data_IF_716676800983
#
_entry.id   IF_716676800983
#
_cell.length_a   1.000
_cell.length_b   1.000
_cell.length_c   1.000
_cell.angle_alpha   90.00
_cell.angle_beta   90.00
_cell.angle_gamma   90.00
#
_symmetry.space_group_name_H-M   'P 1'
#
loop_
_entity.id
_entity.type
_entity.pdbx_description
1 polymer ?
#
# COMPACT_ATOMS: atom_id res chain seq x y z
N UNK A 1 7.50 27.54 -22.21
CA UNK A 1 7.01 26.74 -23.75
C UNK A 1 6.66 25.49 -22.92
N UNK A 2 6.88 24.77 -22.50
CA UNK A 2 6.59 23.49 -22.27
C UNK A 2 4.94 23.22 -20.98
N UNK A 3 4.61 25.01 -20.41
CA UNK A 3 3.58 25.17 -19.49
C UNK A 3 2.34 25.22 -20.49
N UNK A 4 2.66 26.33 -21.64
CA UNK A 4 1.94 26.53 -22.98
C UNK A 4 1.52 25.33 -23.79
N UNK A 5 2.15 24.36 -23.99
CA UNK A 5 2.16 23.39 -25.14
C UNK A 5 1.39 22.32 -24.41
N UNK A 6 1.44 21.85 -22.73
CA UNK A 6 0.45 21.22 -22.44
C UNK A 6 -0.88 21.70 -22.29
N UNK A 7 -0.83 22.86 -21.85
CA UNK A 7 -2.39 23.73 -22.00
C UNK A 7 -3.09 23.66 -22.95
N UNK A 8 -2.42 23.69 -24.50
CA UNK A 8 -3.13 23.31 -25.70
C UNK A 8 -3.53 21.75 -26.19
N UNK A 9 -2.38 21.20 -25.52
CA UNK A 9 -2.59 20.20 -25.69
C UNK A 9 -3.42 19.04 -24.87
N UNK A 10 -3.98 19.35 -23.81
CA UNK A 10 -4.29 18.98 -22.44
C UNK A 10 -3.41 17.98 -21.68
N UNK A 11 -4.28 17.48 -20.36
CA UNK A 11 -3.28 17.75 -19.43
C UNK A 11 -2.54 15.80 -19.82
N UNK A 12 -3.35 15.07 -20.18
CA UNK A 12 -3.11 13.42 -20.00
C UNK A 12 -2.46 12.95 -21.89
N UNK A 13 -2.14 14.09 -22.75
CA UNK A 13 -1.53 14.02 -23.70
C UNK A 13 0.16 13.51 -23.73
N UNK A 14 0.24 11.81 -24.37
CA UNK A 14 1.14 11.67 -24.40
C UNK A 14 1.76 11.57 -25.76
N UNK A 15 2.81 12.89 -26.15
CA UNK A 15 3.34 13.10 -27.15
C UNK A 15 4.71 12.10 -27.59
N UNK A 16 4.49 10.91 -28.27
CA UNK A 16 5.09 10.35 -28.78
C UNK A 16 5.98 10.38 -30.53
N UNK A 17 7.32 11.28 -30.03
CA UNK A 17 8.29 11.39 -31.11
C UNK A 17 8.54 10.24 -31.91
N UNK A 18 9.30 9.57 -31.21
CA UNK A 18 9.55 8.25 -31.54
C UNK A 18 8.63 7.30 -32.37
N UNK A 19 7.35 7.39 -32.62
CA UNK A 19 6.18 6.71 -33.07
C UNK A 19 5.06 7.97 -33.47
N UNK A 20 4.55 8.45 -34.46
CA UNK A 20 4.44 9.72 -34.44
C UNK A 20 2.75 9.33 -35.24
N UNK A 21 2.33 8.49 -35.81
CA UNK A 21 1.80 7.42 -36.43
C UNK A 21 1.03 6.45 -35.47
N UNK A 22 1.75 5.93 -34.26
CA UNK A 22 1.65 4.71 -34.33
C UNK A 22 1.50 3.44 -34.82
N UNK A 23 2.41 3.68 -36.17
CA UNK A 23 2.87 2.67 -37.00
C UNK A 23 4.09 1.38 -36.68
N UNK A 24 4.94 1.75 -35.38
CA UNK A 24 5.62 0.97 -35.32
C UNK A 24 4.92 0.07 -33.98
N UNK A 25 4.08 0.36 -33.01
CA UNK A 25 3.13 -0.08 -32.47
C UNK A 25 1.94 -1.24 -33.27
N UNK A 26 1.86 -0.38 -34.03
CA UNK A 26 0.69 -1.83 -35.31
C UNK A 26 1.52 -2.48 -36.27
N UNK A 27 3.08 -1.99 -36.18
CA UNK A 27 3.59 -3.33 -36.82
C UNK A 27 4.00 -4.43 -35.86
N UNK A 28 4.33 -4.04 -34.84
CA UNK A 28 4.72 -4.99 -33.47
C UNK A 28 3.31 -5.63 -33.53
N UNK A 29 2.45 -5.55 -33.37
CA UNK A 29 1.34 -6.26 -33.47
C UNK A 29 0.70 -6.89 -33.89
N UNK A 30 1.16 -6.84 -35.45
CA UNK A 30 1.32 -7.59 -36.53
C UNK A 30 2.13 -8.41 -36.26
N UNK A 31 3.29 -8.35 -36.02
CA UNK A 31 4.29 -9.55 -36.63
C UNK A 31 4.09 -10.46 -35.13
N UNK A 32 3.76 -9.63 -34.14
CA UNK A 32 3.07 -10.88 -32.81
C UNK A 32 2.21 -11.93 -33.45
N UNK A 33 1.72 -11.19 -33.79
CA UNK A 33 0.10 -12.12 -34.69
C UNK A 33 0.77 -13.10 -35.79
N UNK A 34 1.37 -12.56 -36.34
CA UNK A 34 1.93 -13.54 -37.36
C UNK A 34 2.77 -14.49 -36.72
N UNK A 35 3.71 -14.31 -35.90
CA UNK A 35 4.53 -14.99 -35.40
C UNK A 35 3.59 -16.23 -33.99
N UNK A 36 2.73 -15.85 -33.93
CA UNK A 36 1.34 -16.64 -33.24
C UNK A 36 1.11 -17.62 -34.20
N UNK A 37 0.53 -16.90 -35.20
CA UNK A 37 -0.11 -17.91 -35.92
C UNK A 37 0.84 -18.67 -36.87
N UNK A 38 1.96 -19.03 -37.17
CA UNK A 38 2.72 -19.10 -37.74
C UNK A 38 3.22 -20.55 -36.45
N UNK A 39 2.94 -19.88 -34.96
CA UNK A 39 3.40 -21.58 -34.29
C UNK A 39 2.35 -22.55 -34.23
N UNK A 40 1.02 -21.97 -34.50
CA UNK A 40 -0.49 -22.97 -34.27
C UNK A 40 -0.38 -23.62 -35.65
N UNK A 41 0.20 -23.25 -36.54
CA UNK A 41 0.20 -24.28 -37.57
C UNK A 41 1.68 -25.36 -37.59
N UNK A 42 2.68 -25.52 -36.47
CA UNK A 42 3.18 -26.24 -36.66
C UNK A 42 3.13 -27.27 -35.44
N UNK A 43 1.96 -27.16 -34.34
CA UNK A 43 1.98 -28.04 -32.79
C UNK A 43 1.25 -29.31 -32.86
N UNK A 44 1.65 -29.85 -34.32
CA UNK A 44 1.34 -31.09 -34.51
C UNK A 44 2.52 -32.19 -34.62
N UNK A 45 3.48 -32.24 -33.52
CA UNK A 45 4.16 -33.00 -33.81
C UNK A 45 4.86 -33.25 -32.34
N UNK A 46 5.54 -34.18 -31.85
CA UNK A 46 6.30 -34.91 -30.34
C UNK A 46 7.36 -34.73 -30.68
N UNK A 47 8.47 -34.11 -30.21
CA UNK A 47 9.36 -34.80 -30.40
C UNK A 47 10.72 -33.70 -29.25
N UNK A 48 11.18 -34.11 -28.25
CA UNK A 48 12.41 -33.54 -27.60
C UNK A 48 13.41 -33.56 -28.41
N UNK A 49 14.57 -32.46 -28.66
CA UNK A 49 16.13 -32.75 -28.47
C UNK A 49 16.69 -30.99 -28.89
N UNK A 50 17.38 -30.98 -27.98
CA UNK A 50 18.79 -30.09 -28.09
C UNK A 50 18.86 -28.62 -28.62
N UNK A 51 19.03 -27.75 -28.20
CA UNK A 51 19.37 -26.64 -28.02
C UNK A 51 20.89 -26.40 -29.09
N UNK A 52 21.19 -25.74 -30.03
CA UNK A 52 21.60 -24.64 -30.91
C UNK A 52 21.71 -24.44 -31.86
N UNK A 53 21.04 -23.22 -32.43
CA UNK A 53 20.76 -22.54 -33.73
C UNK A 53 20.39 -21.11 -33.72
N UNK A 54 20.68 -20.31 -34.94
CA UNK A 54 20.55 -19.30 -34.17
C UNK A 54 19.14 -18.48 -34.14
N UNK A 55 18.56 -16.97 -34.79
CA UNK A 55 17.65 -16.96 -34.05
C UNK A 55 16.23 -16.23 -35.31
N UNK A 56 16.01 -17.81 -35.88
CA UNK A 56 14.69 -17.37 -36.52
C UNK A 56 13.41 -17.75 -35.83
N UNK A 57 12.52 -16.70 -35.92
CA UNK A 57 11.00 -16.60 -34.84
C UNK A 57 11.16 -16.39 -33.83
N UNK A 58 12.15 -16.48 -33.21
CA UNK A 58 12.03 -16.78 -31.23
C UNK A 58 11.90 -15.58 -31.18
N UNK A 59 10.63 -15.06 -30.17
CA UNK A 59 9.96 -14.03 -29.82
C UNK A 59 10.63 -14.16 -28.85
N UNK A 60 11.76 -13.21 -28.26
CA UNK A 60 12.39 -12.78 -26.81
C UNK A 60 12.01 -11.33 -26.30
N UNK A 61 10.97 -11.35 -25.09
CA UNK A 61 10.38 -10.26 -24.80
C UNK A 61 10.93 -10.36 -23.67
N UNK A 62 12.04 -8.94 -23.12
CA UNK A 62 12.38 -8.84 -22.20
C UNK A 62 11.77 -7.29 -21.37
N UNK A 63 11.04 -7.71 -20.41
CA UNK A 63 10.42 -6.94 -19.39
C UNK A 63 11.53 -6.90 -17.91
N UNK A 64 11.96 -4.92 -18.17
CA UNK A 64 12.51 -4.76 -17.09
C UNK A 64 11.78 -3.81 -16.32
N UNK A 65 10.66 -3.90 -15.31
CA UNK A 65 9.87 -3.64 -15.06
C UNK A 65 9.33 -3.90 -13.15
N UNK A 66 9.48 -2.92 -12.18
CA UNK A 66 9.06 -3.37 -10.92
C UNK A 66 7.91 -2.68 -10.66
N UNK A 67 6.80 -3.47 -11.26
CA UNK A 67 5.10 -2.99 -10.89
C UNK A 67 4.83 -3.02 -9.92
N UNK A 68 5.28 -3.76 -8.81
CA UNK A 68 5.03 -4.48 -7.95
C UNK A 68 5.27 -3.04 -6.70
N UNK A 69 6.46 -2.39 -6.58
CA UNK A 69 6.82 -1.24 -6.18
C UNK A 69 6.44 -0.15 -6.62
N UNK A 70 6.02 0.13 -7.41
CA UNK A 70 5.05 1.32 -8.29
C UNK A 70 3.57 1.24 -7.37
N UNK A 71 3.28 0.22 -7.92
CA UNK A 71 1.83 -0.15 -6.77
C UNK A 71 1.73 0.18 -5.73
N UNK A 72 2.45 -0.39 -4.65
CA UNK A 72 2.80 0.01 -3.62
C UNK A 72 3.37 1.25 -3.06
N UNK A 73 3.83 2.37 -3.75
CA UNK A 73 4.16 2.96 -3.44
C UNK A 73 2.81 4.32 -3.99
N UNK A 74 2.19 3.59 -5.09
CA UNK A 74 0.79 4.50 -5.29
C UNK A 74 -0.33 4.13 -4.07
N UNK A 75 -0.32 2.80 -3.84
CA UNK A 75 -1.29 2.90 -2.67
C UNK A 75 -0.80 3.27 -1.30
N UNK A 76 0.36 3.70 -0.66
CA UNK A 76 0.70 4.16 0.22
C UNK A 76 0.26 5.86 0.12
N UNK A 77 0.57 6.31 -0.80
CA UNK A 77 -0.13 7.32 -1.08
C UNK A 77 -1.35 7.51 -0.66
N UNK A 78 -2.41 6.79 -1.37
CA UNK A 78 -3.28 6.93 -1.10
C UNK A 78 -4.17 6.75 0.30
N UNK A 79 -3.77 5.90 0.61
CA UNK A 79 -3.84 5.20 2.44
C UNK A 79 -3.39 7.04 2.88
N UNK A 80 -2.37 7.40 2.55
CA UNK A 80 -1.91 8.53 3.55
C UNK A 80 -3.06 9.25 3.34
N UNK A 81 -3.42 9.85 2.16
CA UNK A 81 -4.54 10.99 1.25
C UNK A 81 -6.04 10.43 2.19
N UNK A 82 -6.29 9.34 2.56
CA UNK A 82 -7.92 8.61 3.35
C UNK A 82 -7.40 8.57 4.58
N UNK A 83 -6.46 8.68 5.24
CA UNK A 83 -6.08 8.87 6.74
C UNK A 83 -6.47 10.30 6.76
N UNK A 84 -5.65 10.90 5.80
CA UNK A 84 -6.27 12.49 6.52
C UNK A 84 -7.59 13.19 6.03
N UNK A 85 -8.27 12.68 5.14
CA UNK A 85 -9.16 12.67 4.86
C UNK A 85 -10.27 12.34 5.87
N UNK A 86 -9.65 11.40 6.42
CA UNK A 86 -11.28 10.45 7.73
C UNK A 86 -11.17 11.40 8.61
N UNK A 87 -9.49 11.76 9.00
CA UNK A 87 -9.44 12.66 10.16
C UNK A 87 -10.17 14.23 9.99
N UNK A 88 -9.82 14.34 9.13
CA UNK A 88 -10.82 16.06 8.37
C UNK A 88 -12.57 15.61 8.41
N UNK A 89 -12.84 14.42 7.98
CA UNK A 89 -14.23 14.49 7.92
C UNK A 89 -14.85 13.65 9.65
N UNK A 90 -13.65 13.85 10.74
CA UNK A 90 -14.74 13.34 11.55
C UNK A 90 -14.44 14.70 12.45
N UNK A 91 -13.46 15.48 11.92
CA UNK A 91 -13.50 17.29 12.76
C UNK A 91 -14.79 18.36 12.15
N UNK A 92 -15.27 18.12 10.68
CA UNK A 92 -15.41 18.51 9.81
C UNK A 92 -17.55 18.37 9.79
N UNK A 93 -17.31 16.51 10.19
CA UNK A 93 -18.76 16.67 10.27
C UNK A 93 -19.53 16.62 11.74
N UNK A 94 -20.37 17.86 11.01
CA UNK A 94 -21.53 17.96 11.61
C UNK A 94 -22.36 17.09 11.93
N UNK A 95 -22.50 16.03 12.84
CA UNK A 95 -23.69 15.36 13.08
C UNK A 95 -25.14 16.39 13.53
N UNK A 96 -25.92 16.51 12.10
CA UNK A 96 -27.03 17.08 12.33
C UNK A 96 -27.82 16.55 13.34
N UNK A 97 -27.76 17.68 14.73
CA UNK A 97 -28.51 17.19 15.41
C UNK A 97 -30.52 17.57 15.27
N UNK A 98 -30.57 16.80 14.72
CA UNK A 98 -32.54 17.31 13.82
C UNK A 98 -33.03 17.38 15.04
N UNK A 99 -32.63 16.89 16.62
CA UNK A 99 -33.78 17.28 17.42
C UNK A 99 -33.03 18.40 17.97
N UNK A 100 -32.11 19.05 17.99
CA UNK A 100 -32.34 20.39 18.51
C UNK A 100 -33.26 21.44 17.78
N UNK A 101 -34.04 21.90 17.93
CA UNK A 101 -35.44 23.10 17.34
C UNK A 101 -34.55 24.59 18.02
N UNK A 102 -33.47 24.84 18.70
CA UNK A 102 -32.83 25.93 19.18
C UNK A 102 -31.94 26.33 18.06
N UNK A 103 -31.66 25.32 16.76
CA UNK A 103 -30.29 25.18 16.07
C UNK A 103 -31.08 25.83 14.78
N UNK A 104 -32.23 25.79 14.59
CA UNK A 104 -33.30 26.04 13.29
C UNK A 104 -32.91 27.26 13.16
N UNK A 105 -32.17 27.51 12.07
CA UNK A 105 -32.21 29.20 11.39
C UNK A 105 -31.00 29.36 11.80
N UNK A 106 -29.75 28.18 12.46
CA UNK A 106 -28.17 28.73 12.33
C UNK A 106 -27.81 28.24 11.60
N UNK A 107 -28.05 27.26 10.72
CA UNK A 107 -27.42 26.13 9.80
C UNK A 107 -27.84 26.88 8.30
N UNK A 108 -26.50 27.18 8.00
CA UNK A 108 -26.40 27.97 6.74
C UNK A 108 -26.18 26.35 5.75
N UNK A 109 -26.09 26.71 4.14
CA UNK A 109 -25.42 25.58 3.09
C UNK A 109 -24.16 25.02 3.24
N UNK A 110 -23.49 26.24 4.09
CA UNK A 110 -22.31 25.99 4.51
C UNK A 110 -21.45 25.93 5.77
N UNK A 111 -20.30 25.21 6.55
CA UNK A 111 -19.84 25.62 7.31
C UNK A 111 -19.66 26.92 7.55
N UNK A 112 -18.87 27.88 6.61
CA UNK A 112 -18.73 29.27 6.55
C UNK A 112 -19.73 30.24 6.91
N UNK A 113 -20.96 29.54 6.20
CA UNK A 113 -22.22 30.67 6.27
C UNK A 113 -22.60 30.60 7.61
N UNK A 114 -22.50 29.29 8.30
CA UNK A 114 -22.93 29.06 9.46
C UNK A 114 -22.00 29.78 10.42
N UNK A 115 -20.95 29.72 10.56
CA UNK A 115 -19.87 30.88 11.13
C UNK A 115 -20.45 32.18 10.52
N UNK A 116 -20.31 32.68 9.82
CA UNK A 116 -20.59 34.62 9.15
C UNK A 116 -22.12 34.96 9.70
N UNK A 117 -23.18 33.56 9.95
CA UNK A 117 -24.24 33.99 10.77
C UNK A 117 -24.03 33.86 12.08
N UNK A 118 -23.34 33.24 12.60
CA UNK A 118 -22.57 33.29 14.09
C UNK A 118 -22.37 34.53 14.59
N UNK A 119 -21.44 34.90 13.64
CA UNK A 119 -20.39 35.87 14.13
C UNK A 119 -21.33 37.55 13.93
N UNK A 120 -22.48 37.34 12.89
CA UNK A 120 -22.96 38.60 12.64
C UNK A 120 -24.09 38.69 14.00
N UNK A 121 -24.95 37.68 14.49
CA UNK A 121 -25.33 37.58 15.28
C UNK A 121 -24.82 37.82 17.12
N UNK A 122 -23.35 37.51 17.19
CA UNK A 122 -22.23 38.01 18.20
C UNK A 122 -22.70 39.17 18.12
N UNK A 123 -21.89 39.88 16.90
CA UNK A 123 -21.47 41.44 17.02
C UNK A 123 -23.09 42.35 17.19
N UNK A 124 -24.29 41.72 16.80
CA UNK A 124 -25.60 42.40 17.54
C UNK A 124 -25.68 42.12 19.25
N UNK A 125 -25.09 41.24 19.77
CA UNK A 125 -25.29 41.27 20.81
C UNK A 125 -24.39 42.45 21.63
N UNK A 126 -25.73 43.32 21.85
CA UNK A 126 -25.07 44.48 23.12
C UNK A 126 -25.78 44.13 24.55
N UNK A 127 -24.50 44.47 25.41
CA UNK A 127 -25.01 44.46 26.84
C UNK A 127 -26.29 44.13 27.47
N UNK A 128 -26.82 45.95 26.91
CA UNK A 128 -28.43 46.49 27.42
C UNK A 128 -29.55 45.37 27.37
N UNK A 129 -29.27 44.57 26.02
CA UNK A 129 -30.39 43.87 25.12
C UNK A 129 -30.07 42.55 25.92
N UNK A 130 -29.07 42.03 26.39
CA UNK A 130 -28.51 40.54 27.17
C UNK A 130 -28.95 40.48 28.35
N UNK A 131 -28.86 41.39 28.96
CA UNK A 131 -29.67 41.51 30.33
C UNK A 131 -31.10 41.71 30.39
N UNK A 132 -31.67 42.19 29.33
CA UNK A 132 -33.58 42.00 29.22
C UNK A 132 -33.83 40.71 28.94
N UNK A 133 -33.10 39.91 27.70
CA UNK A 133 -33.11 38.52 27.57
C UNK A 133 -33.03 37.71 28.62
N UNK A 134 -31.47 37.78 29.45
CA UNK A 134 -31.68 37.28 30.40
C UNK A 134 -32.67 37.39 31.30
N UNK A 135 -33.43 38.37 31.86
CA UNK A 135 -34.36 38.27 33.18
C UNK A 135 -35.87 37.67 32.17
N UNK A 136 -36.20 37.43 31.05
CA UNK A 136 -36.71 36.72 30.36
C UNK A 136 -36.93 35.11 30.04
N UNK A 137 -35.38 34.83 29.92
CA UNK A 137 -34.96 33.12 29.99
C UNK A 137 -34.93 32.84 31.32
N UNK A 138 -35.04 34.02 32.58
CA UNK A 138 -35.59 33.00 34.03
C UNK A 138 -36.58 33.11 34.23
N UNK A 139 -37.43 33.74 33.23
CA UNK A 139 -39.14 33.55 33.58
C UNK A 139 -39.26 31.96 32.98
N UNK A 140 -38.74 32.35 31.41
CA UNK A 140 -39.74 31.03 30.87
C UNK A 140 -38.58 29.94 31.92
N UNK A 141 -37.73 29.78 31.83
CA UNK A 141 -36.97 28.58 33.08
C UNK A 141 -37.29 28.02 34.05
N UNK A 142 -38.08 29.13 34.89
CA UNK A 142 -39.20 29.00 35.89
C UNK A 142 -40.45 28.12 35.34
N UNK A 143 -40.99 29.00 34.59
CA UNK A 143 -42.28 27.74 33.74
C UNK A 143 -41.97 27.01 33.13
N UNK A 144 -40.89 26.37 32.74
CA UNK A 144 -40.45 24.89 32.31
C UNK A 144 -40.34 24.14 33.64
N UNK A 145 -39.21 24.64 34.94
CA UNK A 145 -39.49 23.92 36.13
C UNK A 145 -40.66 23.82 36.38
N UNK A 146 -41.86 24.58 36.27
CA UNK A 146 -43.05 24.14 36.97
C UNK A 146 -43.87 23.15 36.15
N UNK A 147 -43.30 23.35 35.01
CA UNK A 147 -44.20 22.07 34.03
C UNK A 147 -43.28 20.76 34.06
N UNK A 148 -41.89 20.45 34.51
CA UNK A 148 -40.95 19.76 35.04
C UNK A 148 -41.66 18.98 36.18
N UNK A 149 -42.37 19.67 37.11
CA UNK A 149 -42.95 19.33 38.29
C UNK A 149 -44.25 18.38 38.04
N UNK A 150 -44.48 18.55 37.00
CA UNK A 150 -45.94 17.86 36.36
C UNK A 150 -44.84 16.19 35.99
N UNK A 151 -44.68 15.51 37.15
CA UNK A 151 -43.42 14.74 36.70
C UNK A 151 -44.11 13.16 35.73
N UNK A 152 -45.24 12.78 36.03
CA UNK A 152 -45.90 11.44 35.22
C UNK A 152 -46.04 11.81 33.61
N UNK A 153 -46.34 12.81 33.34
CA UNK A 153 -46.74 12.75 32.04
C UNK A 153 -45.62 12.89 31.03
N UNK A 154 -44.90 13.83 31.76
CA UNK A 154 -42.78 13.88 31.23
C UNK A 154 -41.91 12.91 31.44
N UNK A 155 -41.76 11.92 32.24
CA UNK A 155 -41.21 11.33 32.60
C UNK A 155 -42.30 9.96 31.38
N UNK A 156 -43.03 9.82 31.25
CA UNK A 156 -43.34 8.46 30.33
C UNK A 156 -43.26 9.15 28.18
N UNK A 157 -43.26 10.77 28.40
CA UNK A 157 -42.86 11.28 27.12
C UNK A 157 -41.91 10.84 27.04
N UNK A 158 -40.68 11.57 28.06
CA UNK A 158 -39.37 11.73 27.81
C UNK A 158 -38.61 9.74 27.46
N UNK A 159 -39.36 8.55 28.49
CA UNK A 159 -39.26 7.61 27.87
C UNK A 159 -39.63 6.92 26.95
N UNK A 160 -41.12 7.62 26.05
CA UNK A 160 -41.43 7.26 24.62
C UNK A 160 -40.03 7.58 23.53
N UNK A 161 -39.86 8.69 24.01
CA UNK A 161 -38.66 9.27 22.90
C UNK A 161 -37.17 8.80 23.42
N UNK A 162 -37.02 7.93 24.30
CA UNK A 162 -35.65 7.44 23.78
C UNK A 162 -36.26 5.97 23.66
N UNK A 163 -36.37 5.21 23.76
CA UNK A 163 -37.68 4.31 23.16
C UNK A 163 -37.64 4.10 21.28
N UNK A 164 -38.12 5.71 21.25
CA UNK A 164 -38.37 5.80 19.72
C UNK A 164 -36.85 5.93 19.07
N UNK A 165 -35.28 6.74 19.93
CA UNK A 165 -34.26 7.06 19.48
C UNK A 165 -33.79 5.24 19.25
N UNK A 166 -34.01 4.34 20.13
CA UNK A 166 -33.50 3.32 20.00
C UNK A 166 -34.32 2.27 18.88
N UNK A 167 -34.98 2.73 18.55
CA UNK A 167 -35.74 1.99 17.44
C UNK A 167 -35.02 2.38 16.20
N UNK A 168 -34.72 3.94 16.49
CA UNK A 168 -34.29 4.26 14.70
C UNK A 168 -32.98 4.06 15.03
N UNK A 169 -32.19 3.66 15.90
CA UNK A 169 -30.46 3.18 16.08
C UNK A 169 -30.51 1.86 15.37
N UNK A 170 -31.56 0.41 16.24
CA UNK A 170 -31.50 -0.62 15.17
C UNK A 170 -31.89 -0.34 14.49
N UNK A 171 -32.59 0.16 13.51
CA UNK A 171 -32.99 0.22 11.94
C UNK A 171 -31.21 0.67 11.43
N UNK A 172 -30.84 1.58 11.90
CA UNK A 172 -29.84 1.86 10.69
C UNK A 172 -28.72 0.69 11.27
N UNK A 173 -28.44 0.42 12.54
CA UNK A 173 -27.64 -0.33 12.47
C UNK A 173 -28.06 -2.02 11.64
N UNK A 174 -29.34 -2.46 11.42
CA UNK A 174 -29.81 -3.77 10.85
C UNK A 174 -28.55 -4.00 9.67
N UNK A 175 -28.52 -2.89 8.27
CA UNK A 175 -27.62 -3.69 7.78
C UNK A 175 -26.32 -3.74 8.01
N UNK A 176 -25.86 -3.17 8.49
CA UNK A 176 -24.68 -2.88 9.37
C UNK A 176 -24.33 -4.34 9.84
N UNK A 177 -25.35 -5.15 11.20
CA UNK A 177 -25.31 -6.14 11.61
C UNK A 177 -24.87 -7.34 10.74
N UNK A 178 -25.64 -7.49 9.30
CA UNK A 178 -25.07 -8.46 8.57
C UNK A 178 -24.03 -8.46 7.96
N UNK A 179 -23.43 -7.68 7.43
CA UNK A 179 -21.99 -7.11 7.22
C UNK A 179 -20.79 -7.40 8.08
N UNK A 180 -20.76 -7.32 9.51
CA UNK A 180 -20.08 -7.20 10.47
C UNK A 180 -19.17 -8.90 10.27
N UNK A 181 -19.70 -10.18 10.47
CA UNK A 181 -18.96 -11.11 10.49
C UNK A 181 -18.17 -11.38 8.94
N UNK A 182 -18.53 -10.88 7.68
CA UNK A 182 -17.75 -10.51 7.27
C UNK A 182 -16.18 -9.77 7.03
N UNK A 183 -16.69 -8.24 7.99
CA UNK A 183 -15.39 -7.35 7.98
C UNK A 183 -14.99 -8.12 9.53
N UNK A 184 -15.55 -9.18 10.51
CA UNK A 184 -14.03 -9.62 11.12
C UNK A 184 -13.40 -10.75 10.69
N UNK A 185 -14.23 -11.66 9.71
CA UNK A 185 -13.62 -12.62 8.89
C UNK A 185 -11.97 -12.22 8.12
N UNK A 186 -12.13 -10.88 7.69
CA UNK A 186 -11.19 -9.99 6.48
C UNK A 186 -10.42 -9.95 7.71
N UNK A 187 -10.22 -9.60 8.67
CA UNK A 187 -9.84 -8.97 9.53
C UNK A 187 -8.60 -10.21 10.56
N UNK A 188 -9.73 -11.55 10.58
CA UNK A 188 -8.50 -12.38 11.23
C UNK A 188 -7.70 -12.90 10.56
N UNK A 189 -8.09 -12.90 8.50
CA UNK A 189 -6.85 -13.16 8.00
C UNK A 189 -6.10 -12.38 7.85
N UNK A 190 -6.31 -11.05 7.69
CA UNK A 190 -5.23 -9.89 7.79
C UNK A 190 -4.17 -10.04 9.22
N UNK A 191 -4.98 -10.60 10.23
CA UNK A 191 -4.00 -10.83 11.23
C UNK A 191 -2.95 -12.09 11.01
N UNK A 192 -3.53 -13.07 10.24
CA UNK A 192 -2.65 -14.50 9.83
C UNK A 192 -1.19 -13.49 8.51
N UNK A 193 -1.67 -12.77 8.05
CA UNK A 193 -0.96 -12.51 7.01
C UNK A 193 0.67 -11.33 8.02
N UNK A 194 -0.16 -10.59 9.50
CA UNK A 194 0.64 -9.60 9.55
C UNK A 194 1.56 -10.35 10.81
N UNK A 195 1.19 -11.45 11.26
CA UNK A 195 2.02 -12.71 12.02
C UNK A 195 2.87 -13.53 11.15
N UNK A 196 2.77 -13.89 9.72
CA UNK A 196 3.60 -14.31 8.69
C UNK A 196 4.46 -13.25 8.80
N UNK A 197 4.34 -11.82 8.73
CA UNK A 197 5.02 -11.07 8.10
C UNK A 197 6.04 -10.66 9.83
N UNK A 198 5.55 -10.88 10.17
CA UNK A 198 6.45 -10.43 11.75
C UNK A 198 7.59 -11.78 11.87
N UNK A 199 7.61 -13.25 11.53
CA UNK A 199 8.42 -14.22 11.42
C UNK A 199 8.76 -13.86 10.12
N UNK A 200 8.95 -13.35 9.11
CA UNK A 200 9.58 -12.66 8.18
C UNK A 200 11.00 -11.93 8.25
N UNK A 201 10.72 -11.09 9.01
CA UNK A 201 11.95 -10.13 9.77
C UNK A 201 12.71 -10.75 10.43
N UNK A 202 12.37 -12.33 11.08
CA UNK A 202 13.30 -12.96 11.88
C UNK A 202 13.75 -14.35 10.84
N UNK A 203 13.33 -14.51 9.91
CA UNK A 203 13.27 -15.24 9.07
C UNK A 203 15.21 -14.62 8.36
N UNK A 204 14.60 -13.51 7.50
CA UNK A 204 15.53 -12.46 6.91
C UNK A 204 16.60 -12.40 7.80
N UNK A 205 17.13 -12.29 9.10
CA UNK A 205 18.28 -11.89 9.79
C UNK A 205 18.79 -13.53 10.11
N UNK A 206 18.10 -14.88 10.13
CA UNK A 206 18.52 -16.09 10.21
C UNK A 206 19.37 -16.29 8.86
N UNK A 207 18.54 -15.72 7.79
CA UNK A 207 19.30 -15.89 6.32
C UNK A 207 20.46 -15.02 5.63
N UNK A 208 20.49 -13.89 6.89
CA UNK A 208 21.70 -13.26 6.79
C UNK A 208 22.79 -13.59 7.81
N UNK A 209 22.18 -14.39 8.54
CA UNK A 209 23.62 -15.11 9.76
C UNK A 209 23.96 -16.42 8.54
N UNK A 210 23.20 -17.43 8.06
CA UNK A 210 23.29 -18.55 7.00
C UNK A 210 24.37 -18.06 6.24
N UNK A 211 24.23 -17.02 5.48
CA UNK A 211 24.90 -16.12 4.31
C UNK A 211 26.07 -15.77 4.83
N UNK A 212 26.58 -15.10 5.89
CA UNK A 212 27.73 -14.63 6.50
C UNK A 212 28.63 -15.95 7.01
N UNK A 213 28.19 -17.31 7.48
CA UNK A 213 28.86 -18.49 7.69
C UNK A 213 29.14 -18.88 6.81
N UNK A 214 28.30 -19.02 5.56
CA UNK A 214 28.85 -19.74 4.20
C UNK A 214 29.46 -18.49 3.14
N UNK A 215 29.53 -17.55 3.72
CA UNK A 215 30.76 -16.76 3.01
C UNK A 215 31.88 -17.06 3.80
N UNK A 216 32.29 -17.28 5.31
CA UNK A 216 33.23 -17.56 5.71
C UNK A 216 33.87 -19.11 5.42
N UNK A 217 32.93 -19.81 5.33
CA UNK A 217 33.37 -21.16 4.79
C UNK A 217 33.52 -21.46 3.75
N UNK A 218 33.46 -20.76 2.34
CA UNK A 218 33.91 -20.29 1.17
C UNK A 218 35.67 -19.85 1.38
N UNK A 219 35.10 -18.75 1.92
CA UNK A 219 37.23 -18.60 2.39
C UNK A 219 37.37 -19.26 2.49
N UNK A 220 37.27 -20.09 3.91
CA UNK A 220 38.33 -21.03 4.66
C UNK A 220 38.85 -22.10 3.60
N UNK A 221 37.42 -22.52 2.81
CA UNK A 221 37.73 -23.58 1.20
C UNK A 221 38.73 -22.77 0.73
N UNK A 222 38.76 -21.34 0.04
CA UNK A 222 39.82 -21.23 -0.93
C UNK A 222 41.27 -21.04 -0.20
N UNK A 223 40.85 -20.76 1.18
CA UNK A 223 42.41 -20.78 1.79
C UNK A 223 43.13 -22.12 1.62
N UNK A 224 42.33 -23.07 1.92
CA UNK A 224 42.65 -24.51 2.20
C UNK A 224 42.91 -24.76 0.60
N UNK A 225 42.45 -24.56 0.00
CA UNK A 225 43.01 -25.18 -1.55
C UNK A 225 43.97 -24.08 -1.96
N UNK A 226 44.39 -23.15 -1.70
CA UNK A 226 45.59 -22.48 -1.65
C UNK A 226 47.01 -23.46 -1.29
N UNK A 227 46.44 -23.45 -0.03
CA UNK A 227 47.77 -24.35 1.08
C UNK A 227 47.97 -25.88 -0.10
N UNK A 228 46.86 -26.51 -0.35
CA UNK A 228 46.87 -27.58 -1.06
C UNK A 228 47.92 -27.80 -2.00
N UNK A 229 47.28 -26.42 -3.34
CA UNK A 229 48.04 -26.34 -4.60
C UNK A 229 49.58 -25.87 -3.69
N UNK A 230 49.90 -25.29 -2.86
CA UNK A 230 51.53 -24.74 -2.39
C UNK A 230 52.06 -25.77 -2.12
N UNK A 231 51.65 -27.02 -1.04
CA UNK A 231 52.32 -27.99 -0.61
C UNK A 231 52.32 -29.48 -2.41
N UNK A 232 51.51 -29.42 -3.07
CA UNK A 232 52.02 -30.01 -4.07
C UNK A 232 53.32 -29.71 -4.95
N UNK A 233 53.16 -27.80 -5.10
CA UNK A 233 54.20 -27.31 -6.04
C UNK A 233 55.43 -27.92 -5.20
N UNK A 234 55.35 -27.56 -3.73
CA UNK A 234 56.68 -28.24 -3.06
C UNK A 234 56.75 -29.68 -3.22
N UNK A 235 55.76 -30.26 -2.96
CA UNK A 235 56.10 -31.46 -3.34
C UNK A 235 57.01 -32.56 -4.46
N UNK A 236 56.35 -31.65 -5.55
CA UNK A 236 56.64 -31.41 -6.85
C UNK A 236 58.01 -31.39 -7.03
N UNK A 237 58.38 -29.85 -6.44
CA UNK A 237 59.81 -29.86 -6.92
C UNK A 237 60.78 -30.64 -6.09
N UNK A 238 60.08 -31.09 -4.87
CA UNK A 238 61.41 -32.13 -3.74
C UNK A 238 61.40 -33.41 -4.57
N UNK A 239 60.32 -33.81 -5.47
CA UNK A 239 60.47 -34.99 -6.25
C UNK A 239 61.14 -35.03 -7.15
N UNK A 240 61.35 -33.49 -8.04
CA UNK A 240 62.30 -33.33 -9.07
C UNK A 240 63.33 -33.54 -8.52
N UNK A 241 63.66 -32.80 -7.30
CA UNK A 241 65.30 -32.79 -7.01
C UNK A 241 65.62 -33.81 -6.14
N UNK A 242 64.63 -35.05 -5.66
CA UNK A 242 65.28 -36.26 -5.68
C UNK A 242 65.10 -37.35 -6.55
N UNK A 243 64.78 -37.09 -8.31
CA UNK A 243 64.75 -37.76 -9.00
C UNK A 243 66.47 -37.27 -9.52
N UNK A 244 66.83 -35.54 -9.60
CA UNK A 244 68.10 -35.03 -10.16
C UNK A 244 68.82 -35.84 -9.22
N UNK A 245 69.12 -35.80 -8.05
CA UNK A 245 69.75 -36.35 -7.52
C UNK A 245 70.24 -37.83 -7.57
N UNK A 246 68.76 -39.09 -7.64
CA UNK A 246 69.41 -40.45 -8.30
C UNK A 246 69.73 -40.28 -9.38
N UNK A 247 69.37 -39.73 -10.17
CA UNK A 247 69.94 -39.83 -12.05
C UNK A 247 71.89 -39.16 -11.82
N UNK A 248 71.91 -38.29 -10.75
CA UNK A 248 72.95 -38.04 -11.09
C UNK A 248 74.25 -39.51 -10.23
N UNK A 249 73.57 -40.04 -9.27
CA UNK A 249 74.08 -41.17 -8.65
C UNK A 249 74.29 -42.05 -9.27
N UNK A 250 73.13 -42.70 -10.45
CA UNK A 250 73.40 -43.60 -11.08
C UNK A 250 74.52 -43.30 -12.34
N UNK A 251 74.73 -42.10 -12.75
CA UNK A 251 75.65 -41.68 -13.88
C UNK A 251 77.06 -41.55 -13.30
N UNK A 252 76.65 -41.86 -11.99
CA UNK A 252 78.61 -41.70 -11.18
C UNK A 252 79.09 -42.91 -10.96
N UNK A 253 77.48 -43.69 -10.96
CA UNK A 253 78.15 -45.57 -11.03
C UNK A 253 78.20 -46.03 -11.88
N UNK A 254 77.70 -45.42 -13.29
CA UNK A 254 78.12 -45.60 -14.95
C UNK A 254 79.14 -45.19 -15.53
N UNK A 255 79.85 -44.86 -14.64
CA UNK A 255 81.59 -45.00 -14.55
C UNK A 255 82.42 -45.49 -14.55
#
# INVERSE_FOLDING_TARGET
VSTHLEKLLGPEAAINLTDPDGALAKRLLLQLEATKTAKSVSAGGKGAAKVTAGPENTVTYELHSRPEQDKFSQAAKIAELEKRLAELEVSVRCEQDVQNPLSVGLQGASLMETVELLQAKVNSLDVATLDQVEARLQSVLGKVNEIAKHKATVEDADTQSKVHQLYALVQEWSPLASTLPEVVQRLVAVRQLHEQAMQFGQLLTHLDTTQQMIANSLKDNVTLLTQVQKAMKENLAAVEDNFASINSRVQKLAK
#
